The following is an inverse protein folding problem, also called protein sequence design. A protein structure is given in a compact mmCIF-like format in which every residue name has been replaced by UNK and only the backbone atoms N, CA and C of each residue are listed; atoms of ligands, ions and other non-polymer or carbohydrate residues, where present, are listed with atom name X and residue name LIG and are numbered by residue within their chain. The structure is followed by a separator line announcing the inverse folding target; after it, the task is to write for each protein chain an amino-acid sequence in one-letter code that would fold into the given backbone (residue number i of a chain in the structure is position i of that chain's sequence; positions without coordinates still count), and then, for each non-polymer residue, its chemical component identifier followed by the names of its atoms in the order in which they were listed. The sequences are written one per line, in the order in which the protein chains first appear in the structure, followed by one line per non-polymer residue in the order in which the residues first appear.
data_IF_063151443446
#
_entry.id   IF_063151443446
#
_cell.length_a   1.000
_cell.length_b   1.000
_cell.length_c   1.000
_cell.angle_alpha   90.00
_cell.angle_beta   90.00
_cell.angle_gamma   90.00
#
_symmetry.space_group_name_H-M   'P 1'
#
loop_
_entity.id
_entity.type
_entity.pdbx_description
1 polymer ?
#
# COMPACT_ATOMS: atom_id res chain seq x y z
N UNK A 1 -21.90 40.06 -3.26
CA UNK A 1 -21.18 39.11 -3.53
C UNK A 1 -21.39 37.36 -3.27
N UNK A 2 -21.50 37.19 -4.54
CA UNK A 2 -22.20 36.05 -4.72
C UNK A 2 -21.17 34.98 -5.22
N UNK A 3 -21.18 34.05 -4.22
CA UNK A 3 -20.68 32.80 -4.39
C UNK A 3 -20.22 32.40 -5.51
N UNK A 4 -18.57 32.45 -5.94
CA UNK A 4 -17.69 32.88 -7.05
C UNK A 4 -17.43 31.12 -7.19
N UNK A 5 -17.70 29.89 -6.17
CA UNK A 5 -17.57 28.40 -6.09
C UNK A 5 -18.53 27.69 -7.21
N UNK A 6 -19.01 28.26 -7.87
CA UNK A 6 -19.85 27.85 -8.28
C UNK A 6 -19.62 27.38 -10.32
N UNK A 7 -18.48 28.15 -10.13
CA UNK A 7 -17.78 28.19 -11.73
C UNK A 7 -17.58 27.09 -12.49
N UNK A 8 -17.45 26.75 -13.76
CA UNK A 8 -17.87 25.18 -14.04
C UNK A 8 -16.07 24.89 -14.20
N UNK A 9 -15.02 26.05 -14.02
CA UNK A 9 -13.64 25.56 -13.36
C UNK A 9 -13.69 24.99 -12.22
N UNK A 10 -14.25 25.07 -11.08
CA UNK A 10 -13.99 24.16 -10.05
C UNK A 10 -14.10 22.98 -9.91
N UNK A 11 -14.63 21.91 -11.25
CA UNK A 11 -14.88 20.86 -11.17
C UNK A 11 -13.06 19.67 -11.14
N UNK A 12 -12.90 18.97 -10.57
CA UNK A 12 -12.13 18.14 -10.83
C UNK A 12 -11.83 17.41 -12.48
N UNK A 13 -10.77 17.67 -12.91
CA UNK A 13 -10.60 17.57 -14.07
C UNK A 13 -8.98 16.92 -13.61
N UNK A 14 -8.60 15.62 -14.35
CA UNK A 14 -7.83 14.49 -15.10
C UNK A 14 -6.60 15.43 -14.92
N UNK A 15 -5.81 15.67 -14.97
CA UNK A 15 -4.56 16.01 -16.12
C UNK A 15 -3.89 14.93 -16.75
N UNK A 16 -3.09 15.01 -17.64
CA UNK A 16 -2.43 14.32 -18.44
C UNK A 16 -2.08 12.76 -17.99
N UNK A 17 -2.41 12.33 -18.95
CA UNK A 17 -1.76 10.68 -17.64
C UNK A 17 -0.86 10.37 -17.63
N UNK A 18 0.49 11.07 -18.26
CA UNK A 18 1.89 10.98 -18.03
C UNK A 18 2.37 11.72 -16.32
N UNK A 19 1.98 12.86 -16.74
CA UNK A 19 1.52 13.95 -14.95
C UNK A 19 0.74 13.22 -14.05
N UNK A 20 -0.27 12.57 -14.25
CA UNK A 20 -1.42 11.56 -13.04
C UNK A 20 -0.20 10.89 -12.52
N UNK A 21 0.25 9.71 -13.53
CA UNK A 21 1.00 8.71 -13.12
C UNK A 21 2.52 8.86 -12.07
N UNK A 22 2.99 9.84 -12.59
CA UNK A 22 4.08 10.69 -11.95
C UNK A 22 4.01 11.18 -10.82
N UNK A 23 2.59 12.05 -10.33
CA UNK A 23 2.69 12.60 -9.30
C UNK A 23 2.10 11.65 -8.34
N UNK A 24 1.43 10.27 -9.07
CA UNK A 24 1.32 9.33 -8.05
C UNK A 24 2.35 8.77 -7.55
N UNK A 25 3.61 8.39 -8.29
CA UNK A 25 4.06 7.29 -7.98
C UNK A 25 5.09 8.72 -6.74
N UNK A 26 5.48 9.77 -7.42
CA UNK A 26 6.14 10.94 -6.38
C UNK A 26 5.46 11.09 -4.94
N UNK A 27 4.21 11.08 -5.32
CA UNK A 27 3.39 10.84 -3.49
C UNK A 27 3.93 9.55 -2.39
N UNK A 28 3.72 8.15 -4.00
CA UNK A 28 3.94 6.48 -3.03
C UNK A 28 5.60 7.15 -2.50
N UNK A 29 6.02 7.18 -3.24
CA UNK A 29 8.35 7.51 -2.84
C UNK A 29 8.33 8.45 -1.63
N UNK A 30 7.38 9.86 -1.65
CA UNK A 30 7.26 10.24 -0.59
C UNK A 30 6.76 10.07 0.37
N UNK A 31 5.87 9.31 0.25
CA UNK A 31 5.10 8.48 1.41
C UNK A 31 5.48 7.51 2.07
N UNK A 32 6.35 6.75 0.99
CA UNK A 32 6.99 5.21 1.44
C UNK A 32 8.88 5.98 2.50
N UNK A 33 9.23 7.14 1.90
CA UNK A 33 10.41 7.39 2.72
C UNK A 33 9.48 8.08 3.79
N UNK A 34 8.98 9.07 3.91
CA UNK A 34 7.88 8.55 5.56
C UNK A 34 7.80 8.02 6.29
N UNK A 35 7.54 6.74 5.44
CA UNK A 35 6.99 4.97 5.77
C UNK A 35 8.49 4.84 6.34
N UNK A 36 9.93 4.71 6.29
CA UNK A 36 10.75 4.13 6.04
C UNK A 36 11.79 5.20 7.44
N UNK A 37 10.97 6.41 7.94
CA UNK A 37 11.43 7.34 9.26
C UNK A 37 11.27 6.31 10.41
N UNK A 38 12.10 6.13 11.47
CA UNK A 38 11.74 5.42 12.49
C UNK A 38 10.37 6.14 13.21
N UNK A 39 9.55 5.74 13.80
CA UNK A 39 8.85 5.77 14.92
C UNK A 39 9.20 6.31 15.94
N UNK A 40 9.12 7.38 16.76
CA UNK A 40 8.69 7.45 17.67
C UNK A 40 7.52 6.99 19.08
N UNK A 41 6.55 6.28 18.42
CA UNK A 41 5.37 5.47 19.18
C UNK A 41 5.88 4.62 19.56
N UNK A 42 5.57 4.17 21.04
CA UNK A 42 5.93 3.13 21.46
C UNK A 42 5.54 1.66 20.56
N UNK A 43 6.37 0.98 20.42
CA UNK A 43 6.40 -0.54 19.61
C UNK A 43 5.97 -1.55 20.96
N UNK A 44 4.53 -1.92 20.60
CA UNK A 44 3.75 -2.97 21.73
C UNK A 44 4.35 -4.13 20.95
N UNK A 45 5.50 -4.08 22.04
CA UNK A 45 6.67 -5.81 21.84
C UNK A 45 5.26 -6.90 22.90
N UNK A 46 5.00 -7.51 21.88
CA UNK A 46 4.64 -9.06 22.21
C UNK A 46 5.34 -9.84 21.45
N UNK A 47 6.71 -10.01 22.28
CA UNK A 47 7.57 -10.94 22.10
C UNK A 47 9.09 -10.58 21.90
N UNK A 48 10.11 -11.18 22.36
CA UNK A 48 11.45 -11.36 22.10
C UNK A 48 12.27 -12.41 21.50
N UNK A 49 12.16 -12.15 19.85
CA UNK A 49 12.80 -12.67 18.83
C UNK A 49 12.34 -12.47 17.84
N UNK A 50 13.52 -12.08 16.43
CA UNK A 50 13.11 -12.83 15.19
C UNK A 50 12.68 -11.45 14.06
N UNK A 51 12.88 -10.89 13.60
CA UNK A 51 12.07 -10.48 12.32
C UNK A 51 10.56 -9.60 12.73
N UNK A 52 10.51 -8.31 13.00
CA UNK A 52 8.91 -8.50 13.65
C UNK A 52 8.48 -7.89 12.41
N UNK A 53 7.81 -8.16 11.93
CA UNK A 53 6.54 -8.29 11.09
C UNK A 53 5.02 -7.47 11.94
N UNK A 54 5.02 -7.27 12.62
CA UNK A 54 4.18 -7.16 13.15
C UNK A 54 3.34 -5.28 13.22
N UNK A 55 2.51 -5.34 13.13
CA UNK A 55 1.56 -3.86 12.86
C UNK A 55 2.46 -2.95 14.11
N UNK A 56 2.62 -3.64 15.24
CA UNK A 56 2.90 -2.79 16.71
C UNK A 56 4.15 -2.32 16.60
N UNK A 57 5.18 -2.67 15.42
CA UNK A 57 6.40 -1.89 14.82
C UNK A 57 6.54 -1.81 13.31
N UNK A 58 5.34 -1.73 12.60
CA UNK A 58 5.60 -0.97 11.58
C UNK A 58 4.97 0.08 11.77
N UNK A 59 5.94 1.50 11.46
CA UNK A 59 5.17 2.46 11.45
C UNK A 59 3.80 3.26 11.21
N UNK A 60 2.93 3.44 12.49
CA UNK A 60 1.16 3.67 12.02
C UNK A 60 1.33 5.05 10.95
N UNK A 61 2.55 5.91 11.15
CA UNK A 61 2.55 6.97 10.26
C UNK A 61 2.58 6.31 9.20
N UNK A 62 3.19 4.99 8.90
CA UNK A 62 3.59 4.96 7.21
C UNK A 62 2.20 5.09 6.64
N UNK A 63 1.23 3.67 6.90
CA UNK A 63 0.19 3.71 6.18
C UNK A 63 -0.78 5.13 6.61
N UNK A 64 -0.71 5.74 6.84
CA UNK A 64 -1.52 6.86 7.62
C UNK A 64 -0.75 7.82 6.36
N UNK A 65 0.24 8.33 5.96
CA UNK A 65 1.02 9.46 5.17
C UNK A 65 0.27 8.88 3.41
N UNK A 66 0.69 7.62 3.60
CA UNK A 66 -0.22 6.82 2.38
C UNK A 66 -1.49 7.26 1.40
N UNK A 67 -2.28 6.78 2.90
CA UNK A 67 -4.15 7.20 2.69
C UNK A 67 -3.88 8.75 2.20
N UNK A 68 -3.69 9.62 3.25
CA UNK A 68 -3.69 10.81 2.86
C UNK A 68 -3.66 11.52 1.87
N UNK A 69 -2.16 10.80 1.61
CA UNK A 69 -1.56 11.18 -0.02
C UNK A 69 -2.46 10.87 -1.25
N UNK A 70 -3.34 9.20 -1.10
CA UNK A 70 -3.80 8.94 -2.31
C UNK A 70 -5.58 10.07 -2.09
N UNK A 71 -5.93 10.26 -0.73
CA UNK A 71 -7.11 10.63 -0.58
C UNK A 71 -6.72 12.23 -1.64
N UNK A 72 -6.01 13.20 -1.19
CA UNK A 72 -5.60 14.43 -1.41
C UNK A 72 -5.94 14.77 -3.07
N UNK A 73 -4.63 13.06 -3.53
CA UNK A 73 -4.81 12.96 -5.20
C UNK A 73 -6.56 13.09 -5.44
N UNK A 74 -7.21 11.77 -5.64
CA UNK A 74 -8.78 11.93 -5.57
C UNK A 74 -9.47 13.09 -5.10
N UNK A 75 -9.13 14.13 -4.22
CA UNK A 75 -9.75 15.38 -4.07
C UNK A 75 -9.56 15.69 -4.77
N UNK A 76 -8.48 16.19 -5.07
CA UNK A 76 -7.64 17.27 -6.80
C UNK A 76 -8.35 16.71 -7.78
N UNK A 77 -8.25 15.76 -8.20
CA UNK A 77 -8.68 15.75 -9.94
C UNK A 77 -10.28 14.62 -10.15
N UNK A 78 -10.53 13.53 -8.98
CA UNK A 78 -11.49 12.74 -9.15
C UNK A 78 -13.19 13.79 -8.72
N UNK A 79 -12.96 13.68 -7.28
CA UNK A 79 -14.26 14.34 -6.76
C UNK A 79 -13.78 15.42 -5.53
N UNK A 80 -14.72 16.08 -5.01
CA UNK A 80 -14.91 17.09 -4.06
C UNK A 80 -15.34 17.07 -2.83
N UNK A 81 -16.17 15.57 -3.34
CA UNK A 81 -16.74 15.47 -1.75
C UNK A 81 -16.19 14.90 -0.50
N UNK A 82 -16.40 15.81 0.21
CA UNK A 82 -15.17 15.44 1.58
C UNK A 82 -15.60 13.51 1.95
N UNK A 83 -17.20 13.52 2.18
CA UNK A 83 -17.08 11.91 2.48
C UNK A 83 -16.58 10.82 1.98
N UNK A 84 -16.53 10.92 0.55
CA UNK A 84 -15.53 10.29 -0.53
C UNK A 84 -14.54 10.44 -0.09
N UNK A 85 -13.58 10.96 -0.15
CA UNK A 85 -12.33 11.14 -0.17
C UNK A 85 -12.04 10.92 1.41
N UNK A 86 -12.40 11.00 2.26
CA UNK A 86 -12.13 10.57 3.87
C UNK A 86 -12.22 9.04 3.94
N UNK A 87 -13.43 8.54 3.22
CA UNK A 87 -13.56 7.24 2.91
C UNK A 87 -12.50 6.24 2.12
N UNK A 88 -11.90 7.15 0.93
CA UNK A 88 -10.47 6.59 0.58
C UNK A 88 -9.88 6.57 1.98
N UNK A 89 -9.12 7.50 2.30
CA UNK A 89 -8.59 7.60 3.34
C UNK A 89 -8.38 6.65 3.92
N UNK A 90 -9.57 6.15 4.57
CA UNK A 90 -9.71 5.07 5.53
C UNK A 90 -9.46 3.80 5.02
N UNK A 91 -9.82 3.30 3.69
CA UNK A 91 -10.11 2.41 3.12
C UNK A 91 -8.52 2.09 2.69
N UNK A 92 -7.64 2.61 2.30
CA UNK A 92 -6.51 3.21 2.14
C UNK A 92 -5.31 2.32 3.01
N UNK A 93 -5.72 2.85 4.12
CA UNK A 93 -5.10 2.74 5.55
C UNK A 93 -5.61 1.34 5.94
N UNK A 94 -6.92 0.83 6.19
CA UNK A 94 -6.77 -0.12 6.13
C UNK A 94 -6.59 -1.30 5.35
N UNK A 95 -6.28 -1.38 4.17
CA UNK A 95 -5.20 -2.06 3.37
C UNK A 95 -4.51 -1.92 3.60
N UNK A 96 -3.68 -0.95 4.08
CA UNK A 96 -2.10 -0.54 4.45
C UNK A 96 -2.26 -2.02 6.11
N UNK A 97 -2.63 -1.68 6.82
CA UNK A 97 -2.94 -2.51 8.12
C UNK A 97 -3.37 -3.88 7.54
N UNK A 98 -3.85 -4.25 6.77
CA UNK A 98 -4.23 -5.92 6.43
C UNK A 98 -3.48 -6.42 5.84
N UNK A 99 -2.25 -5.66 4.70
CA UNK A 99 -1.20 -5.89 4.27
C UNK A 99 -0.07 -6.84 5.19
N UNK A 100 -0.23 -5.53 6.07
CA UNK A 100 1.01 -5.73 7.72
C UNK A 100 0.75 -7.81 8.35
N UNK A 101 -0.51 -7.71 8.64
CA UNK A 101 -1.31 -8.38 9.50
C UNK A 101 -1.35 -9.70 8.28
N UNK A 102 -1.39 -9.02 7.53
CA UNK A 102 -1.50 -11.23 6.25
C UNK A 102 -0.24 -11.12 6.13
N UNK A 103 0.69 -10.33 5.82
CA UNK A 103 2.23 -10.98 5.82
C UNK A 103 2.72 -11.82 7.34
N UNK A 104 2.51 -11.21 8.21
CA UNK A 104 2.37 -11.85 9.87
C UNK A 104 2.13 -12.90 10.05
N UNK A 105 0.71 -13.18 9.91
CA UNK A 105 -0.13 -14.45 10.04
C UNK A 105 0.79 -15.31 8.45
N UNK A 106 0.91 -14.86 7.79
CA UNK A 106 1.38 -16.37 6.56
C UNK A 106 2.31 -16.91 6.72
N UNK A 107 3.74 -15.32 7.35
CA UNK A 107 4.86 -15.91 7.56
C UNK A 107 4.95 -16.68 9.00
N UNK A 108 4.25 -16.16 10.00
CA UNK A 108 3.98 -17.54 11.00
C UNK A 108 3.22 -18.81 10.76
N UNK A 109 2.71 -19.20 9.89
CA UNK A 109 1.50 -19.86 9.50
C UNK A 109 3.15 -20.91 8.58
N UNK A 110 3.56 -20.13 8.09
CA UNK A 110 4.98 -20.86 7.27
C UNK A 110 5.83 -21.59 8.03
N UNK A 111 6.41 -20.96 8.72
CA UNK A 111 7.30 -20.92 9.38
C UNK A 111 7.05 -22.35 10.28
N UNK A 112 5.70 -22.09 11.52
CA UNK A 112 5.10 -23.15 12.24
C UNK A 112 4.79 -24.09 11.58
N UNK A 113 5.05 -24.24 9.95
CA UNK A 113 4.63 -25.52 9.18
C UNK A 113 5.67 -26.51 9.25
N UNK A 114 5.56 -28.17 9.41
CA UNK A 114 5.95 -28.67 9.15
C UNK A 114 6.20 -29.10 7.69
N UNK A 115 5.47 -28.46 6.73
CA UNK A 115 5.61 -28.68 5.27
C UNK A 115 6.39 -28.84 4.50
N UNK A 116 8.28 -28.08 5.52
CA UNK A 116 9.15 -27.97 4.32
C UNK A 116 10.35 -28.86 4.76
N UNK A 117 10.13 -29.62 5.73
CA UNK A 117 10.98 -30.76 6.89
C UNK A 117 11.57 -29.97 7.87
N UNK A 118 12.32 -30.43 8.63
CA UNK A 118 12.71 -30.09 10.01
C UNK A 118 14.09 -29.70 10.25
N UNK A 119 15.10 -30.36 8.68
CA UNK A 119 16.84 -29.64 8.90
C UNK A 119 16.57 -28.52 9.09
N UNK A 120 17.98 -27.96 9.14
CA UNK A 120 18.54 -26.58 9.52
C UNK A 120 18.40 -26.08 7.92
N UNK A 121 18.52 -26.26 6.79
CA UNK A 121 18.57 -26.14 5.42
C UNK A 121 16.85 -25.80 5.29
N UNK A 122 15.97 -26.48 5.76
CA UNK A 122 15.17 -26.41 5.39
C UNK A 122 14.79 -25.40 6.33
N UNK A 123 14.91 -24.66 7.27
CA UNK A 123 14.93 -23.11 7.94
C UNK A 123 14.71 -21.93 7.01
N UNK A 124 16.06 -22.16 6.55
CA UNK A 124 16.62 -20.72 5.64
C UNK A 124 15.65 -20.69 4.68
N UNK A 125 14.94 -21.77 3.78
CA UNK A 125 14.00 -22.37 2.41
C UNK A 125 12.89 -21.42 3.50
N UNK A 126 12.41 -22.02 4.62
CA UNK A 126 10.74 -21.59 5.16
C UNK A 126 11.08 -20.02 4.87
N UNK A 127 12.15 -19.58 5.97
CA UNK A 127 12.33 -18.22 6.27
C UNK A 127 11.80 -17.29 4.69
N UNK A 128 12.74 -17.53 3.98
CA UNK A 128 12.44 -16.82 2.76
C UNK A 128 11.05 -17.25 1.62
N UNK A 129 10.66 -18.51 1.93
CA UNK A 129 9.54 -18.89 0.97
C UNK A 129 8.54 -17.89 2.05
N UNK A 130 8.19 -17.78 3.33
CA UNK A 130 7.52 -17.22 4.40
C UNK A 130 7.39 -15.49 3.87
N UNK A 131 8.62 -14.93 3.92
CA UNK A 131 8.47 -13.65 3.39
C UNK A 131 7.93 -13.82 1.74
N UNK A 132 8.66 -14.25 0.53
CA UNK A 132 8.00 -14.43 -0.26
C UNK A 132 6.67 -14.11 -0.63
N UNK A 133 6.08 -15.34 -0.83
CA UNK A 133 4.67 -15.64 -0.40
C UNK A 133 4.15 -14.41 0.71
N UNK A 134 4.26 -14.53 1.51
CA UNK A 134 3.78 -13.33 2.90
C UNK A 134 3.25 -12.35 1.80
N UNK A 135 4.63 -12.06 1.62
CA UNK A 135 5.10 -10.17 0.74
C UNK A 135 3.70 -10.33 -0.21
N UNK A 136 4.04 -11.11 -1.38
CA UNK A 136 2.96 -11.23 -2.11
C UNK A 136 1.40 -11.26 -2.15
N UNK A 137 0.97 -12.47 -1.34
CA UNK A 137 -0.32 -12.36 -0.62
C UNK A 137 -0.87 -11.14 0.18
N UNK A 138 0.07 -10.14 0.91
CA UNK A 138 -0.10 -9.19 1.68
C UNK A 138 -0.24 -7.94 0.39
N UNK A 139 1.10 -7.85 -0.58
CA UNK A 139 0.98 -6.80 -0.97
C UNK A 139 -0.68 -6.70 -2.36
N UNK A 140 -0.77 -8.12 -2.83
CA UNK A 140 -1.97 -8.31 -3.11
C UNK A 140 -3.62 -8.04 -2.40
N UNK A 141 -3.68 -7.81 -0.55
CA UNK A 141 -4.57 -7.77 -0.27
C UNK A 141 -4.51 -6.25 0.10
N UNK A 142 -3.49 -5.37 0.21
CA UNK A 142 -3.07 -4.01 0.64
C UNK A 142 -3.52 -3.46 -0.67
N UNK A 143 -3.03 -3.69 -1.49
CA UNK A 143 -3.14 -3.04 -3.12
C UNK A 143 -4.91 -3.09 -3.59
N UNK A 144 -5.31 -4.15 -3.11
CA UNK A 144 -6.48 -4.66 -3.65
C UNK A 144 -7.84 -3.67 -2.89
N UNK A 145 -7.26 -3.47 -1.39
CA UNK A 145 -8.31 -2.36 -0.86
C UNK A 145 -7.91 -0.77 -0.83
N UNK A 146 -6.92 -1.04 -1.37
CA UNK A 146 -6.37 0.49 -1.49
C UNK A 146 -6.93 1.02 -3.14
N UNK A 147 -7.18 0.62 -3.64
CA UNK A 147 -8.20 -0.27 -4.96
C UNK A 147 -9.30 0.66 -4.84
N UNK A 148 -10.19 -0.27 -3.67
CA UNK A 148 -11.30 -0.19 -3.56
C UNK A 148 -11.94 1.08 -3.07
N UNK A 149 -11.47 1.36 -2.13
CA UNK A 149 -11.23 2.52 -1.18
C UNK A 149 -10.81 3.94 -2.28
N UNK A 150 -9.70 3.85 -3.42
CA UNK A 150 -9.46 4.75 -4.58
C UNK A 150 -10.96 4.65 -5.79
N UNK A 151 -11.69 3.66 -5.74
CA UNK A 151 -12.73 3.13 -6.87
C UNK A 151 -14.03 4.20 -6.23
N UNK A 152 -14.12 4.27 -4.64
CA UNK A 152 -15.63 5.33 -4.37
C UNK A 152 -15.63 6.43 -4.97
N UNK A 153 -14.49 7.23 -5.41
CA UNK A 153 -14.91 8.22 -6.22
C UNK A 153 -14.65 8.07 -7.57
N UNK A 154 -14.00 7.18 -7.37
CA UNK A 154 -13.62 6.69 -9.36
C UNK A 154 -14.19 6.12 -9.70
N UNK A 155 -14.84 6.01 -10.56
CA UNK A 155 -15.77 4.14 -11.58
C UNK A 155 -14.87 4.31 -12.57
N UNK A 156 -13.89 4.62 -12.87
CA UNK A 156 -12.57 4.15 -13.55
C UNK A 156 -11.91 2.45 -12.88
N UNK A 157 -11.39 3.10 -12.02
CA UNK A 157 -10.79 2.02 -10.92
C UNK A 157 -11.94 1.18 -10.73
N UNK A 158 -12.87 0.98 -10.53
CA UNK A 158 -13.81 -0.12 -10.25
C UNK A 158 -14.18 -0.94 -11.44
N UNK A 159 -13.64 -0.74 -12.66
CA UNK A 159 -13.13 -1.87 -13.12
C UNK A 159 -12.24 -3.15 -13.23
N UNK A 160 -12.63 -4.27 -13.62
CA UNK A 160 -12.10 -5.48 -13.32
C UNK A 160 -10.46 -5.31 -13.83
N UNK A 161 -10.20 -4.71 -14.82
CA UNK A 161 -9.14 -4.63 -15.40
C UNK A 161 -7.92 -3.73 -14.80
N UNK A 162 -8.70 -2.61 -14.42
CA UNK A 162 -7.86 -1.58 -13.66
C UNK A 162 -7.69 -1.66 -12.38
N UNK A 163 -8.29 -2.22 -11.36
CA UNK A 163 -8.31 -2.61 -10.31
C UNK A 163 -7.47 -4.13 -9.99
N UNK A 164 -7.41 -4.80 -10.86
CA UNK A 164 -6.37 -6.27 -11.20
C UNK A 164 -5.12 -5.77 -11.48
N UNK A 165 -4.96 -4.93 -12.46
CA UNK A 165 -3.51 -4.62 -12.41
C UNK A 165 -3.01 -3.33 -11.11
N UNK A 166 -3.79 -2.51 -10.44
CA UNK A 166 -3.22 -2.70 -9.30
C UNK A 166 -2.90 -3.52 -8.28
N UNK A 167 -3.61 -4.54 -8.21
CA UNK A 167 -3.43 -5.77 -7.41
C UNK A 167 -2.16 -6.61 -7.45
N UNK A 168 -2.20 -6.65 -9.05
CA UNK A 168 -1.24 -7.08 -9.57
C UNK A 168 0.13 -6.23 -8.80
N UNK A 169 0.23 -5.24 -9.06
CA UNK A 169 0.95 -3.66 -8.96
C UNK A 169 1.70 -4.09 -7.57
N UNK A 170 0.75 -4.39 -6.60
CA UNK A 170 0.70 -4.45 -4.90
C UNK A 170 1.17 -6.07 -4.86
N UNK A 171 0.94 -7.32 -5.09
CA UNK A 171 1.61 -8.38 -5.36
C UNK A 171 3.41 -8.07 -6.08
N UNK A 172 3.32 -7.77 -6.95
CA UNK A 172 4.87 -7.95 -7.31
C UNK A 172 5.67 -7.09 -6.51
N UNK A 173 5.10 -6.31 -6.42
CA UNK A 173 6.38 -5.20 -5.33
C UNK A 173 6.00 -5.78 -3.60
N UNK A 174 5.26 -6.54 -3.00
CA UNK A 174 4.94 -7.54 -2.52
C UNK A 174 6.42 -8.57 -2.31
N UNK A 175 7.16 -8.93 -3.17
CA UNK A 175 8.23 -9.69 -3.77
C UNK A 175 9.42 -8.49 -2.76
N UNK A 176 9.11 -7.71 -2.50
CA UNK A 176 10.34 -6.98 -1.92
C UNK A 176 10.57 -7.01 -0.60
N UNK A 177 9.76 -7.74 0.29
CA UNK A 177 9.42 -7.61 1.40
C UNK A 177 11.09 -8.66 1.82
N UNK A 178 11.03 -9.48 0.94
CA UNK A 178 12.07 -10.68 1.39
C UNK A 178 13.58 -10.39 1.47
N UNK A 179 13.87 -9.30 0.48
CA UNK A 179 15.09 -8.29 0.53
C UNK A 179 15.12 -7.35 1.57
N UNK A 180 14.10 -6.73 1.80
CA UNK A 180 13.70 -5.63 2.83
C UNK A 180 14.06 -6.39 4.06
N UNK A 181 13.54 -7.28 4.22
CA UNK A 181 14.25 -7.95 5.79
C UNK A 181 15.93 -8.36 5.58
N UNK A 182 16.03 -9.02 5.02
CA UNK A 182 17.77 -9.50 4.58
C UNK A 182 18.43 -8.31 4.96
N UNK A 183 17.81 -7.25 4.34
CA UNK A 183 19.11 -5.80 4.26
C UNK A 183 18.76 -5.55 5.32
N UNK A 184 17.43 -5.29 6.36
CA UNK A 184 17.38 -4.87 7.50
C UNK A 184 17.23 -2.86 6.89
N UNK A 185 16.32 -3.07 5.43
CA UNK A 185 15.97 -1.85 5.00
C UNK A 185 14.46 -1.86 4.76
N UNK A 186 13.32 -0.90 5.67
CA UNK A 186 12.04 -1.19 5.48
C UNK A 186 12.12 -0.18 4.08
N UNK A 187 12.98 0.54 3.90
CA UNK A 187 12.89 1.35 2.64
C UNK A 187 12.63 0.89 1.56
N UNK A 188 13.47 -0.11 1.37
CA UNK A 188 13.84 -1.17 0.23
C UNK A 188 12.29 -2.26 -0.35
N UNK A 189 11.30 -1.90 0.81
CA UNK A 189 10.16 -2.40 0.67
C UNK A 189 8.96 -1.25 0.13
N UNK A 190 8.78 -0.30 1.46
CA UNK A 190 7.82 0.85 1.04
C UNK A 190 7.75 1.69 0.26
N UNK A 191 9.19 2.55 -1.14
CA UNK A 191 8.89 3.00 -1.54
C UNK A 191 8.89 2.17 -2.90
N UNK A 192 9.13 1.35 -3.48
CA UNK A 192 8.85 0.71 -4.78
C UNK A 192 7.45 0.19 -4.42
N UNK A 193 7.19 -0.47 -3.17
CA UNK A 193 5.67 -1.03 -3.25
C UNK A 193 4.61 0.07 -3.35
N UNK A 194 4.74 1.59 -2.41
CA UNK A 194 3.96 2.71 -2.52
C UNK A 194 3.60 3.18 -3.34
N UNK A 195 5.04 3.42 -4.20
CA UNK A 195 5.29 4.26 -5.51
C UNK A 195 4.76 3.48 -6.52
N UNK A 196 4.43 1.99 -6.78
CA UNK A 196 3.80 0.91 -7.73
C UNK A 196 2.49 1.30 -7.62
N UNK A 197 1.78 0.74 -6.24
CA UNK A 197 0.55 1.41 -6.04
C UNK A 197 0.15 2.17 -6.47
N UNK A 198 0.95 3.50 -6.25
CA UNK A 198 -0.27 4.80 -6.49
C UNK A 198 -0.13 4.96 -8.04
N UNK A 199 1.36 4.77 -8.47
CA UNK A 199 0.75 4.29 -10.00
C UNK A 199 0.34 3.95 -10.90
N UNK A 200 -0.24 2.63 -10.21
CA UNK A 200 -0.95 1.17 -11.02
C UNK A 200 -2.40 2.55 -10.47
N UNK A 201 -3.02 3.46 -9.76
CA UNK A 201 -4.15 3.92 -9.10
C UNK A 201 -4.01 4.98 -10.42
N UNK A 202 -2.87 6.15 -10.46
CA UNK A 202 -3.07 7.12 -11.21
C UNK A 202 -3.38 6.00 -12.87
N UNK A 203 -2.88 4.98 -13.21
CA UNK A 203 -2.64 4.54 -14.48
C UNK A 203 -4.19 4.12 -14.78
N UNK A 204 -4.85 4.09 -13.76
CA UNK A 204 -6.39 3.24 -13.67
C UNK A 204 -7.12 4.42 -13.76
N UNK A 205 -7.15 5.56 -13.22
CA UNK A 205 -7.75 6.89 -13.34
C UNK A 205 -7.78 7.46 -15.26
N UNK A 206 -6.55 6.91 -15.65
CA UNK A 206 -6.50 7.66 -16.87
C UNK A 206 -6.95 6.74 -18.14
N UNK A 207 -7.18 5.48 -17.69
CA UNK A 207 -7.72 4.05 -18.59
C UNK A 207 -8.82 4.14 -18.83
N UNK A 208 -9.13 4.46 -20.14
CA UNK A 208 -10.89 4.45 -20.36
C UNK A 208 -11.26 3.38 -20.75
#
# INVERSE_FOLDING_TARGET
MVWDFLKDDTQPRLPNRARVVLTMALVGILTGLISSLPSPLPSIRLEEDGLILNTASSPLHAGLAFAIGIAVCMWAWVSREVGKCLLTAVLVFLGWLAAVNTANDLYQFLIGSGAFGSETGAKATREASGLIIGGVVAGAVGAGLSAFGAGIPAAAIRRPQNWGLIVLAGAVAGIMLYPAAVLRMPHVMFVPWQALVAASIGFGLTRR
#
